data_IF_745469249827
#
_entry.id   IF_745469249827
#
_cell.length_a   1.000
_cell.length_b   1.000
_cell.length_c   1.000
_cell.angle_alpha   90.00
_cell.angle_beta   90.00
_cell.angle_gamma   90.00
#
_symmetry.space_group_name_H-M   'P 1'
#
loop_
_entity.id
_entity.type
_entity.pdbx_description
1 polymer ?
#
# COMPACT_ATOMS: atom_id res chain seq x y z
N UNK A 1 17.77 3.76 18.59
CA UNK A 1 16.20 3.96 18.86
C UNK A 1 16.38 3.48 20.12
N UNK A 2 15.88 3.94 21.39
CA UNK A 2 15.52 3.62 22.87
C UNK A 2 14.29 2.57 22.60
N UNK A 3 14.85 1.95 23.81
CA UNK A 3 13.92 0.51 23.58
C UNK A 3 12.31 0.78 23.78
N UNK A 4 12.22 2.00 24.38
CA UNK A 4 11.00 2.82 24.73
C UNK A 4 10.11 3.35 23.47
N UNK A 5 11.18 3.72 22.41
CA UNK A 5 10.43 4.72 21.15
C UNK A 5 9.70 3.40 20.21
N UNK A 6 11.05 2.23 20.25
CA UNK A 6 10.52 0.54 19.23
C UNK A 6 8.92 0.44 19.89
N UNK A 7 8.80 0.40 21.17
CA UNK A 7 7.80 -0.39 21.89
C UNK A 7 6.75 0.55 21.65
N UNK A 8 6.98 1.66 21.90
CA UNK A 8 5.36 2.91 21.32
C UNK A 8 5.14 2.94 19.87
N UNK A 9 6.20 2.81 19.17
CA UNK A 9 5.59 1.99 17.70
C UNK A 9 5.09 1.03 17.07
N UNK A 10 5.27 0.21 18.01
CA UNK A 10 4.76 -1.31 17.85
C UNK A 10 3.37 -1.32 17.86
N UNK A 11 3.28 -0.58 19.73
CA UNK A 11 1.87 -0.38 20.22
C UNK A 11 1.00 0.70 19.31
N UNK A 12 1.43 1.36 18.38
CA UNK A 12 0.69 2.73 17.80
C UNK A 12 0.63 1.47 16.28
N UNK A 13 1.35 0.87 16.03
CA UNK A 13 1.51 -0.49 14.37
C UNK A 13 -0.11 -0.88 14.90
N UNK A 14 0.17 -1.74 16.17
CA UNK A 14 -1.19 -2.40 16.80
C UNK A 14 -2.62 -1.60 17.31
N UNK A 15 -2.48 -0.91 17.04
CA UNK A 15 -3.81 -0.14 17.64
C UNK A 15 -4.25 0.79 15.96
N UNK A 16 -3.51 0.52 15.42
CA UNK A 16 -3.93 0.96 14.14
C UNK A 16 -4.66 -0.28 13.35
N UNK A 17 -3.59 -1.41 13.45
CA UNK A 17 -4.20 -2.38 12.96
C UNK A 17 -5.34 -2.98 13.56
N UNK A 18 -5.92 -3.04 14.74
CA UNK A 18 -6.93 -3.06 15.37
C UNK A 18 -8.65 -2.00 14.99
N UNK A 19 -7.80 -0.79 14.80
CA UNK A 19 -8.91 0.26 14.41
C UNK A 19 -9.00 -0.31 12.75
N UNK A 20 -8.31 -0.54 12.19
CA UNK A 20 -8.47 -0.75 10.54
C UNK A 20 -9.51 -2.23 10.78
N UNK A 21 -9.26 -3.23 11.70
CA UNK A 21 -10.16 -4.39 11.14
C UNK A 21 -11.20 -3.84 11.96
N UNK A 22 -11.45 -3.36 12.93
CA UNK A 22 -13.02 -3.08 13.40
C UNK A 22 -13.75 -2.27 12.42
N UNK A 23 -12.92 -1.25 11.78
CA UNK A 23 -13.84 -0.40 10.69
C UNK A 23 -14.30 -1.26 9.31
N UNK A 24 -13.22 -2.51 9.30
CA UNK A 24 -13.57 -3.24 7.96
C UNK A 24 -14.76 -4.40 8.21
N UNK A 25 -14.60 -4.51 9.62
CA UNK A 25 -15.61 -5.22 10.14
C UNK A 25 -16.98 -4.50 10.04
N UNK A 26 -17.10 -3.11 10.53
CA UNK A 26 -18.04 -2.30 10.38
C UNK A 26 -18.72 -2.06 8.87
N UNK A 27 -17.28 -1.82 7.95
CA UNK A 27 -17.94 -1.01 6.60
C UNK A 27 -18.82 -2.88 6.18
N UNK A 28 -18.10 -3.71 6.80
CA UNK A 28 -18.54 -5.47 5.49
C UNK A 28 -20.12 -5.44 6.06
N UNK A 29 -20.24 -5.38 7.62
CA UNK A 29 -21.29 -5.32 8.31
C UNK A 29 -22.56 -4.72 7.60
N UNK A 30 -22.31 -3.52 7.15
CA UNK A 30 -23.16 -2.77 6.45
C UNK A 30 -22.94 -2.56 5.08
N UNK A 31 -22.58 -3.09 4.61
CA UNK A 31 -22.51 -3.65 2.91
C UNK A 31 -23.60 -4.74 3.12
N UNK A 32 -23.35 -5.82 3.82
CA UNK A 32 -24.59 -6.65 4.28
C UNK A 32 -25.50 -6.69 4.18
N UNK A 33 -26.25 -5.80 5.27
CA UNK A 33 -26.96 -5.46 5.62
C UNK A 33 -27.82 -4.51 4.65
N UNK A 34 -27.28 -3.81 3.94
CA UNK A 34 -27.72 -2.90 2.46
C UNK A 34 -28.77 -3.79 1.41
N UNK A 35 -27.25 -4.64 0.95
CA UNK A 35 -27.29 -5.84 0.15
C UNK A 35 -28.62 -6.48 0.82
N UNK A 36 -28.86 -7.17 1.80
CA UNK A 36 -30.06 -7.76 2.35
C UNK A 36 -31.80 -6.96 2.34
N UNK A 37 -31.40 -5.67 2.66
CA UNK A 37 -32.22 -4.59 2.09
C UNK A 37 -32.59 -4.74 1.06
N UNK A 38 -31.80 -4.54 0.14
CA UNK A 38 -32.26 -4.40 -1.12
C UNK A 38 -33.10 -5.61 -1.74
N UNK A 39 -32.42 -7.06 -1.40
CA UNK A 39 -33.48 -8.09 -1.77
C UNK A 39 -34.86 -8.22 -1.16
N UNK A 40 -34.62 -7.62 0.04
CA UNK A 40 -36.29 -7.59 0.78
C UNK A 40 -37.31 -6.71 -0.31
N UNK A 41 -36.82 -5.70 -0.19
CA UNK A 41 -37.12 -4.49 -1.04
C UNK A 41 -37.78 -5.11 -2.85
N UNK A 42 -36.34 -6.15 -3.57
CA UNK A 42 -36.91 -6.70 -4.27
C UNK A 42 -37.60 -8.05 -4.26
N UNK A 43 -37.34 -8.27 -3.54
CA UNK A 43 -38.65 -9.78 -2.81
C UNK A 43 -39.76 -9.30 -2.77
N UNK A 44 -40.27 -7.95 -2.34
CA UNK A 44 -41.70 -7.47 -2.09
C UNK A 44 -41.84 -7.02 -3.38
N UNK A 45 -41.19 -5.81 -4.46
CA UNK A 45 -41.95 -6.15 -5.89
C UNK A 45 -42.28 -7.05 -6.40
N UNK A 46 -41.30 -7.91 -6.09
CA UNK A 46 -41.70 -9.16 -6.95
C UNK A 46 -43.06 -10.14 -6.60
N UNK A 47 -42.96 -10.03 -4.97
CA UNK A 47 -44.44 -9.82 -4.53
C UNK A 47 -45.40 -9.99 -5.38
N UNK A 48 -45.54 -8.55 -5.42
CA UNK A 48 -46.07 -7.38 -5.80
C UNK A 48 -46.35 -7.52 -7.69
N UNK A 49 -45.53 -8.03 -8.10
CA UNK A 49 -45.96 -7.90 -9.40
C UNK A 49 -45.83 -9.36 -10.28
N UNK A 50 -45.21 -10.82 -9.46
CA UNK A 50 -45.15 -12.15 -10.56
C UNK A 50 -46.22 -12.91 -10.09
N UNK A 51 -47.07 -13.12 -8.54
CA UNK A 51 -47.46 -14.05 -8.21
C UNK A 51 -48.74 -13.49 -8.25
N UNK A 52 -49.34 -12.24 -7.60
CA UNK A 52 -50.87 -11.66 -6.93
C UNK A 52 -51.12 -11.45 -8.36
N UNK A 53 -50.76 -11.19 -9.16
CA UNK A 53 -51.28 -10.94 -10.62
C UNK A 53 -51.92 -12.18 -11.75
N UNK A 54 -50.76 -13.40 -11.49
CA UNK A 54 -51.00 -14.53 -11.90
C UNK A 54 -51.96 -15.76 -11.07
N UNK A 55 -51.82 -15.53 -10.00
CA UNK A 55 -52.89 -16.30 -8.63
C UNK A 55 -54.06 -15.74 -8.96
N UNK A 56 -54.25 -14.31 -8.90
CA UNK A 56 -55.70 -13.85 -8.81
C UNK A 56 -56.45 -13.47 -10.39
N UNK A 57 -55.72 -13.72 -11.60
CA UNK A 57 -56.01 -14.28 -12.46
C UNK A 57 -56.44 -15.36 -12.64
N UNK A 58 -55.45 -16.48 -12.20
CA UNK A 58 -55.91 -17.72 -12.57
C UNK A 58 -57.20 -18.34 -11.37
N UNK A 59 -57.17 -18.29 -10.32
CA UNK A 59 -58.08 -18.28 -9.26
C UNK A 59 -59.59 -17.05 -9.77
N UNK A 60 -59.54 -16.45 -10.13
CA UNK A 60 -60.84 -15.43 -10.34
C UNK A 60 -61.16 -16.22 -11.56
N UNK A 61 -60.35 -17.11 -12.73
CA UNK A 61 -60.90 -17.41 -13.70
C UNK A 61 -61.48 -18.90 -13.56
N UNK A 62 -60.82 -19.75 -12.48
CA UNK A 62 -61.12 -20.78 -11.94
C UNK A 62 -62.71 -20.86 -11.10
N UNK A 63 -62.57 -20.36 -10.37
CA UNK A 63 -63.84 -19.67 -9.02
C UNK A 63 -65.21 -18.83 -9.94
N UNK A 64 -64.87 -18.10 -11.21
CA UNK A 64 -65.64 -17.54 -12.23
C UNK A 64 -66.53 -19.08 -12.79
N UNK A 65 -65.31 -20.05 -13.11
CA UNK A 65 -66.25 -20.93 -13.77
C UNK A 65 -66.67 -21.90 -12.89
N UNK A 66 -66.31 -21.88 -11.53
CA UNK A 66 -67.45 -23.06 -10.70
C UNK A 66 -68.12 -22.56 -9.45
N UNK A 67 -68.24 -21.11 -9.42
CA UNK A 67 -69.04 -20.28 -8.76
C UNK A 67 -68.99 -20.16 -7.05
N UNK A 68 -67.51 -20.55 -6.92
CA UNK A 68 -66.69 -20.13 -5.26
C UNK A 68 -66.33 -19.59 -4.94
N UNK A 69 -67.00 -18.54 -3.90
CA UNK A 69 -66.58 -17.14 -3.28
C UNK A 69 -65.66 -17.41 -2.36
N UNK A 70 -65.58 -18.48 -1.38
CA UNK A 70 -64.57 -18.99 -0.48
C UNK A 70 -62.95 -19.13 -0.80
N UNK A 71 -63.30 -19.42 -1.74
CA UNK A 71 -62.09 -20.23 -2.49
C UNK A 71 -60.75 -18.20 -3.48
N UNK A 72 -61.97 -17.50 -3.55
CA UNK A 72 -61.42 -16.01 -3.95
C UNK A 72 -60.39 -15.54 -3.02
N UNK A 73 -61.72 -15.57 -1.67
CA UNK A 73 -61.02 -14.79 -0.73
C UNK A 73 -59.49 -14.78 0.19
N UNK A 74 -59.37 -16.44 0.22
CA UNK A 74 -58.38 -17.34 0.78
C UNK A 74 -57.00 -16.81 -0.21
N UNK A 75 -57.36 -16.96 -1.16
CA UNK A 75 -56.11 -16.15 -2.37
C UNK A 75 -55.60 -14.74 -2.03
N UNK A 76 -56.72 -13.89 -1.90
CA UNK A 76 -56.37 -12.69 -1.11
C UNK A 76 -55.23 -12.40 -0.05
N UNK A 77 -56.23 -13.19 1.21
CA UNK A 77 -55.44 -13.19 2.87
C UNK A 77 -53.97 -13.97 2.63
N UNK A 78 -53.51 -14.66 2.14
CA UNK A 78 -52.32 -15.59 1.65
C UNK A 78 -51.22 -14.63 1.16
N UNK A 79 -51.67 -13.94 -0.07
CA UNK A 79 -50.59 -12.58 -0.57
C UNK A 79 -50.68 -11.38 0.66
N UNK A 80 -51.66 -11.17 1.10
CA UNK A 80 -51.29 -9.94 1.82
C UNK A 80 -50.82 -10.34 3.35
N UNK A 81 -50.90 -11.47 3.81
CA UNK A 81 -49.60 -11.97 4.88
C UNK A 81 -48.30 -11.96 4.71
N UNK A 82 -48.01 -12.58 2.86
CA UNK A 82 -46.69 -12.44 2.83
C UNK A 82 -45.88 -11.03 2.18
N UNK A 83 -46.59 -9.89 1.55
CA UNK A 83 -46.72 -9.12 1.71
C UNK A 83 -45.90 -8.21 3.02
N UNK A 84 -47.25 -8.35 4.40
CA UNK A 84 -47.13 -7.78 5.38
C UNK A 84 -45.13 -8.53 6.23
N UNK A 85 -44.99 -10.03 5.81
CA UNK A 85 -43.79 -10.28 6.73
C UNK A 85 -42.83 -10.14 6.02
N UNK A 86 -42.74 -9.43 4.40
CA UNK A 86 -41.36 -8.69 3.71
C UNK A 86 -41.27 -7.43 4.10
N UNK A 87 -42.88 -6.66 4.76
CA UNK A 87 -42.46 -4.87 4.30
C UNK A 87 -41.68 -5.32 6.72
N UNK A 88 -42.29 -6.06 7.01
CA UNK A 88 -41.82 -6.19 8.64
C UNK A 88 -40.24 -6.36 8.52
N UNK A 89 -39.67 -7.52 7.75
CA UNK A 89 -38.18 -7.76 7.70
C UNK A 89 -37.45 -6.31 6.51
N UNK A 90 -38.34 -5.80 6.14
CA UNK A 90 -37.55 -4.49 5.37
C UNK A 90 -37.71 -3.64 6.44
N UNK A 91 -38.77 -3.37 7.14
CA UNK A 91 -38.51 -2.47 8.41
C UNK A 91 -37.37 -2.38 9.38
N UNK A 92 -37.49 -3.91 10.41
CA UNK A 92 -36.23 -4.74 10.86
C UNK A 92 -35.14 -4.09 10.39
N UNK A 93 -34.68 -4.33 9.58
CA UNK A 93 -33.43 -4.03 8.40
C UNK A 93 -33.03 -2.56 8.49
N UNK A 94 -34.29 -1.94 8.38
CA UNK A 94 -34.07 -0.30 8.24
C UNK A 94 -34.01 0.03 9.31
N UNK A 95 -34.27 -0.29 10.78
CA UNK A 95 -33.83 -0.30 11.81
C UNK A 95 -32.72 -0.29 12.35
N UNK A 96 -31.98 -0.82 11.68
CA UNK A 96 -30.41 -1.39 11.84
C UNK A 96 -29.67 -0.96 11.05
N UNK A 97 -29.44 -0.62 10.13
CA UNK A 97 -28.82 0.73 9.59
C UNK A 97 -28.62 1.75 10.51
N UNK A 98 -28.99 2.63 11.02
CA UNK A 98 -28.23 3.74 11.79
C UNK A 98 -27.56 2.94 13.09
N UNK A 99 -27.78 2.04 13.48
CA UNK A 99 -26.67 1.61 14.21
C UNK A 99 -25.86 0.99 13.72
N UNK A 100 -25.43 0.06 12.98
CA UNK A 100 -24.67 0.18 11.85
C UNK A 100 -23.89 1.23 11.35
N UNK A 101 -24.53 2.55 10.92
CA UNK A 101 -23.86 3.62 10.71
C UNK A 101 -22.97 4.64 12.39
N UNK A 102 -23.98 4.06 12.92
CA UNK A 102 -23.27 4.82 14.30
C UNK A 102 -21.57 3.66 14.67
N UNK A 103 -22.13 2.88 14.41
CA UNK A 103 -20.73 2.07 15.14
C UNK A 103 -19.77 2.23 13.71
N UNK A 104 -19.71 2.40 12.11
CA UNK A 104 -18.99 2.96 11.43
C UNK A 104 -18.33 4.45 12.13
N UNK A 105 -19.27 5.31 12.04
CA UNK A 105 -18.68 6.46 13.06
C UNK A 105 -18.25 6.94 13.85
N UNK A 106 -18.45 5.28 15.10
CA UNK A 106 -17.67 5.07 16.22
C UNK A 106 -16.03 4.55 15.89
N UNK A 107 -16.28 4.36 14.76
CA UNK A 107 -14.49 3.26 13.95
C UNK A 107 -14.09 4.59 13.34
N UNK A 108 -14.37 5.21 12.67
CA UNK A 108 -13.69 6.59 12.02
C UNK A 108 -13.61 7.32 12.93
N UNK A 109 -14.10 7.73 13.68
CA UNK A 109 -13.89 8.47 14.94
C UNK A 109 -12.39 8.19 15.59
N UNK A 110 -12.37 6.50 15.97
CA UNK A 110 -11.32 5.79 16.49
C UNK A 110 -9.82 5.86 15.78
N UNK A 111 -10.25 5.59 14.45
CA UNK A 111 -9.13 5.60 13.39
C UNK A 111 -8.90 7.30 13.31
N UNK A 112 -9.51 8.29 13.05
CA UNK A 112 -9.11 9.67 13.05
C UNK A 112 -7.77 10.07 14.71
N UNK A 113 -8.50 9.25 15.51
CA UNK A 113 -8.06 9.71 16.84
C UNK A 113 -6.45 8.59 16.64
N UNK A 114 -6.03 7.66 16.29
CA UNK A 114 -5.12 6.43 16.64
C UNK A 114 -4.43 6.99 14.93
N UNK A 115 -4.84 7.68 14.00
CA UNK A 115 -3.72 8.35 13.08
C UNK A 115 -2.87 9.65 13.60
N UNK A 116 -4.36 10.35 14.20
CA UNK A 116 -3.22 11.55 14.96
C UNK A 116 -2.08 11.54 16.06
N UNK A 117 -2.31 10.42 16.85
CA UNK A 117 -1.37 9.51 17.60
C UNK A 117 0.06 8.87 16.93
N UNK A 118 -0.45 8.15 15.70
CA UNK A 118 0.45 7.76 15.02
C UNK A 118 1.61 8.88 14.62
N UNK A 119 1.28 10.13 13.71
CA UNK A 119 1.19 10.85 13.41
C UNK A 119 2.81 11.77 14.51
N UNK A 120 1.92 12.13 15.80
CA UNK A 120 2.56 12.60 16.67
C UNK A 120 3.66 11.43 16.87
N UNK A 121 4.04 10.52 17.22
CA UNK A 121 5.21 9.67 17.79
C UNK A 121 5.99 9.63 16.37
N UNK A 122 5.57 9.91 14.92
CA UNK A 122 6.47 9.92 13.59
C UNK A 122 7.37 11.23 14.22
N UNK A 123 6.46 12.16 14.36
CA UNK A 123 7.09 13.51 14.33
C UNK A 123 8.26 13.53 15.38
N UNK A 124 8.37 12.93 16.74
CA UNK A 124 8.92 12.77 17.61
C UNK A 124 10.58 12.12 17.13
N UNK A 125 10.11 11.22 15.99
CA UNK A 125 11.48 10.46 15.75
C UNK A 125 12.40 11.62 14.12
N UNK A 126 11.82 12.22 13.85
CA UNK A 126 12.05 13.36 12.21
C UNK A 126 11.23 12.27 11.43
N UNK A 127 10.24 11.38 11.42
CA UNK A 127 9.99 11.00 10.22
C UNK A 127 8.07 11.92 10.47
N UNK A 128 7.74 11.34 9.11
CA UNK A 128 6.36 11.99 8.52
C UNK A 128 5.50 10.83 8.07
N UNK A 129 4.50 10.82 8.58
CA UNK A 129 3.05 10.41 8.16
C UNK A 129 2.03 10.87 7.23
N UNK A 130 1.44 10.09 6.44
CA UNK A 130 0.29 10.14 5.08
C UNK A 130 -0.94 9.50 5.32
N UNK A 131 -2.06 10.04 5.40
CA UNK A 131 -2.97 8.97 5.17
C UNK A 131 -3.90 8.93 3.81
N UNK A 132 -3.57 9.53 3.01
CA UNK A 132 -4.56 8.96 1.40
C UNK A 132 -4.69 7.89 1.10
N UNK A 133 -4.59 6.59 1.68
CA UNK A 133 -4.58 5.44 0.99
C UNK A 133 -6.28 4.57 1.00
N UNK A 134 -6.94 4.82 1.60
CA UNK A 134 -8.34 4.48 2.23
C UNK A 134 -9.40 4.78 1.30
N UNK A 135 -9.88 5.18 0.06
CA UNK A 135 -10.62 4.81 -1.30
C UNK A 135 -10.62 3.85 -2.13
N UNK A 136 -9.86 2.97 -2.10
CA UNK A 136 -9.43 2.16 -3.16
C UNK A 136 -9.92 0.90 -2.15
N UNK A 137 -10.72 0.55 -1.62
CA UNK A 137 -10.86 -0.70 -1.11
C UNK A 137 -11.65 -1.72 -1.72
N UNK A 138 -11.36 -1.90 -3.02
CA UNK A 138 -11.45 -2.99 -4.14
C UNK A 138 -10.46 -3.47 -4.89
N UNK A 139 -9.23 -2.88 -4.86
CA UNK A 139 -8.06 -3.53 -5.51
C UNK A 139 -7.09 -4.52 -4.47
N UNK A 140 -8.12 -5.57 -4.47
CA UNK A 140 -7.08 -7.05 -4.19
C UNK A 140 -6.13 -7.35 -2.89
N UNK A 141 -7.00 -7.93 -1.93
CA UNK A 141 -6.57 -9.56 -1.67
C UNK A 141 -5.08 -10.14 -1.26
N UNK A 142 -4.02 -9.12 -1.18
CA UNK A 142 -2.78 -9.53 -0.88
C UNK A 142 -2.13 -8.35 0.14
N UNK A 143 -1.43 -8.56 0.79
CA UNK A 143 -0.35 -8.15 2.10
C UNK A 143 0.73 -7.40 1.17
N UNK A 144 0.34 -5.85 1.37
CA UNK A 144 1.69 -5.35 0.67
C UNK A 144 1.81 -4.64 1.90
N UNK A 145 2.98 -5.95 2.76
CA UNK A 145 3.84 -5.50 4.02
C UNK A 145 4.65 -3.83 2.99
N UNK A 146 4.78 -2.66 3.39
CA UNK A 146 5.66 -1.89 3.36
C UNK A 146 7.39 -2.79 3.53
N UNK A 147 7.91 -2.22 2.92
CA UNK A 147 9.69 -2.89 3.11
C UNK A 147 9.99 -3.39 1.42
N UNK A 148 11.02 -4.35 1.69
CA UNK A 148 11.58 -4.99 1.03
C UNK A 148 10.20 -6.26 0.02
N UNK A 149 10.42 -6.64 -1.18
CA UNK A 149 9.79 -7.30 -1.91
C UNK A 149 10.36 -7.53 -2.64
N UNK A 150 10.23 -9.20 -3.12
CA UNK A 150 11.07 -9.95 -3.95
C UNK A 150 10.20 -10.30 -5.46
N UNK A 151 10.11 -10.20 -6.20
CA UNK A 151 9.09 -10.75 -7.41
C UNK A 151 9.31 -12.34 -7.88
N UNK A 152 9.02 -12.71 -8.67
CA UNK A 152 8.93 -14.10 -8.82
C UNK A 152 10.19 -14.14 -10.23
N UNK A 153 10.59 -13.55 -10.87
CA UNK A 153 11.62 -13.43 -11.50
C UNK A 153 12.88 -12.99 -10.86
N UNK A 154 13.28 -13.01 -9.54
CA UNK A 154 13.77 -13.06 -8.58
C UNK A 154 14.63 -11.61 -8.49
N UNK A 155 13.73 -10.45 -8.93
CA UNK A 155 14.20 -8.85 -8.82
C UNK A 155 13.52 -8.31 -7.54
N UNK A 156 14.35 -7.44 -7.30
CA UNK A 156 13.84 -6.62 -5.80
C UNK A 156 13.36 -5.27 -6.07
N UNK A 157 12.30 -4.81 -5.26
CA UNK A 157 11.58 -3.79 -4.96
C UNK A 157 11.75 -3.54 -3.85
N UNK A 158 11.13 -1.90 -3.21
CA UNK A 158 11.17 -1.80 -2.23
C UNK A 158 9.87 -0.54 -1.91
N UNK A 159 8.53 -1.53 -1.50
CA UNK A 159 7.66 -0.63 -1.22
C UNK A 159 7.44 0.54 -0.21
N UNK A 160 7.10 1.70 -0.64
CA UNK A 160 6.77 2.43 0.12
C UNK A 160 5.60 2.89 0.52
N UNK A 161 4.51 2.58 0.00
CA UNK A 161 3.29 2.73 0.55
C UNK A 161 2.43 1.19 0.65
N UNK A 162 1.33 1.62 1.52
CA UNK A 162 0.47 0.43 1.83
C UNK A 162 -0.16 -0.07 0.55
N UNK A 163 -0.13 1.14 -0.83
CA UNK A 163 -1.01 0.75 -1.65
C UNK A 163 0.28 -0.51 -3.18
N UNK A 164 1.27 -0.46 -2.36
CA UNK A 164 2.05 -1.15 -3.31
C UNK A 164 2.81 -0.16 -4.18
N UNK A 165 2.67 0.97 -4.26
CA UNK A 165 3.69 1.91 -4.90
C UNK A 165 5.38 1.59 -4.75
N UNK A 166 5.82 1.21 -5.43
CA UNK A 166 7.44 0.99 -5.12
C UNK A 166 8.51 2.48 -5.55
N UNK A 167 9.46 2.11 -4.69
CA UNK A 167 10.37 2.99 -4.39
C UNK A 167 11.31 3.59 -6.07
N UNK A 168 11.26 4.45 -6.54
CA UNK A 168 12.23 4.86 -7.62
C UNK A 168 13.21 5.60 -7.30
N UNK A 169 14.33 6.04 -8.24
CA UNK A 169 15.36 6.80 -7.75
C UNK A 169 16.17 6.00 -6.28
N UNK A 170 16.50 7.13 -5.62
CA UNK A 170 17.40 7.11 -4.05
C UNK A 170 16.41 6.84 -3.30
N UNK A 171 16.63 5.98 -2.32
CA UNK A 171 16.08 5.61 -1.21
C UNK A 171 17.05 5.15 -0.39
N UNK A 172 17.12 5.73 0.71
CA UNK A 172 17.68 5.11 2.01
C UNK A 172 16.81 4.12 2.98
N UNK A 173 17.25 3.07 3.18
CA UNK A 173 16.50 1.95 4.08
C UNK A 173 17.79 1.02 5.24
N UNK A 174 17.07 1.24 5.97
CA UNK A 174 18.02 0.12 6.91
C UNK A 174 19.58 0.46 7.14
N UNK A 175 19.73 2.26 7.29
CA UNK A 175 20.88 2.44 7.09
C UNK A 175 21.72 2.45 5.53
N UNK A 176 21.61 2.24 5.05
CA UNK A 176 22.16 2.35 3.58
C UNK A 176 21.30 2.80 2.31
N UNK A 177 21.95 3.47 1.55
CA UNK A 177 21.45 3.76 0.30
C UNK A 177 21.05 3.22 -0.67
N UNK A 178 19.74 2.65 -1.15
CA UNK A 178 19.71 2.00 -2.43
C UNK A 178 19.15 2.97 -3.75
N UNK A 179 19.33 2.43 -4.77
CA UNK A 179 19.08 2.89 -6.06
C UNK A 179 17.65 2.16 -7.06
N UNK A 180 16.90 2.37 -7.22
CA UNK A 180 15.65 1.97 -7.71
C UNK A 180 15.42 2.40 -9.33
N UNK A 181 15.09 1.52 -10.12
CA UNK A 181 15.28 2.31 -12.16
C UNK A 181 13.17 2.80 -11.77
N UNK A 182 13.07 3.39 -13.05
CA UNK A 182 11.57 3.70 -13.07
C UNK A 182 10.54 2.79 -12.80
N UNK A 183 10.82 1.62 -13.51
CA UNK A 183 9.56 0.15 -12.88
C UNK A 183 10.11 0.07 -11.72
N UNK A 184 11.10 0.43 -10.68
CA UNK A 184 10.82 0.54 -9.06
C UNK A 184 11.92 -0.98 -8.70
N UNK A 185 12.70 -1.34 -9.78
CA UNK A 185 13.61 -2.57 -9.68
C UNK A 185 14.63 -1.83 -8.96
N UNK A 186 15.20 -2.46 -8.02
CA UNK A 186 16.38 -2.05 -6.87
C UNK A 186 17.66 -2.24 -8.17
N UNK A 187 18.33 -1.69 -8.45
CA UNK A 187 19.75 -1.50 -9.26
C UNK A 187 20.90 -2.03 -8.16
N UNK A 188 22.15 -2.65 -8.83
CA UNK A 188 23.12 -3.14 -8.14
C UNK A 188 24.27 -2.85 -9.00
N UNK A 189 25.48 -2.26 -8.37
CA UNK A 189 26.99 -2.07 -9.53
C UNK A 189 27.04 -0.87 -10.06
N UNK A 190 27.91 -0.38 -11.36
CA UNK A 190 27.38 0.90 -11.85
C UNK A 190 25.93 1.18 -12.17
N UNK A 191 25.76 2.12 -11.40
CA UNK A 191 24.63 2.97 -11.62
C UNK A 191 24.87 4.77 -12.15
N UNK A 192 24.55 5.16 -13.04
CA UNK A 192 24.54 6.48 -13.61
C UNK A 192 23.05 7.03 -13.60
N UNK A 193 23.33 7.87 -12.74
CA UNK A 193 22.04 9.23 -12.33
C UNK A 193 22.80 10.72 -12.48
N UNK A 194 21.86 11.15 -13.98
CA UNK A 194 22.44 11.94 -14.54
C UNK A 194 23.48 12.05 -15.19
N UNK A 195 24.68 12.98 -14.49
CA UNK A 195 25.78 13.15 -15.18
C UNK A 195 26.46 12.08 -14.15
N UNK A 196 26.67 11.69 -13.00
CA UNK A 196 27.12 10.93 -12.08
C UNK A 196 27.10 9.75 -12.20
N UNK A 197 28.17 9.24 -11.34
CA UNK A 197 28.08 7.57 -11.47
C UNK A 197 28.42 7.50 -10.24
N UNK A 198 27.67 6.09 -9.53
CA UNK A 198 27.92 5.85 -8.71
C UNK A 198 27.75 3.95 -8.50
N UNK A 199 28.07 3.62 -7.06
CA UNK A 199 28.49 2.37 -7.33
C UNK A 199 27.52 1.35 -6.16
N UNK A 200 27.07 0.18 -6.47
CA UNK A 200 25.73 -0.36 -5.27
C UNK A 200 26.33 -1.82 -5.18
N UNK A 201 26.63 -2.26 -3.83
CA UNK A 201 27.05 -3.98 -4.21
C UNK A 201 26.18 -4.94 -4.19
N UNK A 202 26.59 -6.14 -4.16
CA UNK A 202 25.64 -7.22 -4.59
C UNK A 202 24.12 -7.80 -3.51
N UNK A 203 24.12 -6.63 -2.71
CA UNK A 203 22.78 -6.47 -2.25
C UNK A 203 22.43 -5.06 -2.56
N UNK A 204 22.77 -4.34 -2.82
CA UNK A 204 21.95 -3.16 -3.74
C UNK A 204 22.55 -1.33 -2.68
N UNK A 205 23.07 -1.82 -1.89
CA UNK A 205 23.99 -1.09 -0.79
C UNK A 205 24.99 0.31 -1.69
N UNK A 206 24.73 0.91 -1.70
CA UNK A 206 25.80 2.06 -2.13
C UNK A 206 26.79 2.15 -1.43
N UNK A 207 28.01 2.26 -1.92
CA UNK A 207 29.71 1.89 -1.56
C UNK A 207 29.98 3.35 -1.53
N UNK A 208 30.99 3.66 -0.65
CA UNK A 208 31.66 5.13 -0.77
C UNK A 208 33.11 4.67 -0.27
N UNK A 209 33.97 5.70 -0.54
CA UNK A 209 35.37 5.54 -0.51
C UNK A 209 36.15 4.69 -1.74
N UNK A 210 37.14 3.92 -1.17
CA UNK A 210 37.62 3.04 -2.27
C UNK A 210 37.13 1.93 -2.71
N UNK A 211 37.30 2.16 -3.90
CA UNK A 211 36.11 0.60 -4.85
C UNK A 211 37.57 0.16 -5.69
N UNK A 212 37.51 -1.15 -5.65
CA UNK A 212 38.69 -1.68 -6.68
C UNK A 212 37.21 -2.92 -7.41
N UNK A 213 37.63 -2.83 -8.88
CA UNK A 213 36.42 -2.94 -9.66
C UNK A 213 37.29 -3.32 -11.43
N UNK A 214 36.88 -5.00 -11.86
CA UNK A 214 37.78 -5.03 -12.85
C UNK A 214 39.30 -4.69 -12.76
N UNK A 215 39.59 -4.64 -11.30
CA UNK A 215 41.37 -4.61 -11.88
C UNK A 215 42.06 -2.93 -11.50
N UNK A 216 40.73 -2.15 -11.58
CA UNK A 216 41.01 -0.97 -11.76
C UNK A 216 40.69 -0.38 -9.87
N UNK A 217 41.27 0.88 -9.56
CA UNK A 217 40.43 1.76 -8.55
C UNK A 217 39.87 2.54 -8.91
N UNK A 218 38.85 2.92 -7.74
CA UNK A 218 38.08 4.08 -8.06
C UNK A 218 37.23 4.97 -6.58
N UNK A 219 37.22 6.10 -6.76
CA UNK A 219 37.15 7.00 -5.49
C UNK A 219 35.62 7.44 -5.38
N UNK A 220 34.88 7.04 -4.34
CA UNK A 220 33.55 7.77 -4.45
C UNK A 220 33.29 8.07 -3.20
N UNK A 221 32.50 9.62 -3.18
CA UNK A 221 32.33 10.31 -2.28
C UNK A 221 31.59 9.98 -1.01
N UNK A 222 32.00 10.50 -0.18
CA UNK A 222 30.99 10.41 1.17
C UNK A 222 29.03 10.49 0.61
N UNK A 223 28.81 10.82 -0.37
CA UNK A 223 27.50 11.33 -0.81
C UNK A 223 27.07 10.07 -2.12
N UNK A 224 28.45 9.04 -2.16
CA UNK A 224 28.57 7.67 -3.07
C UNK A 224 29.12 8.54 -4.72
N UNK A 225 29.00 9.71 -5.06
CA UNK A 225 29.03 10.07 -6.11
C UNK A 225 30.85 9.65 -6.30
N UNK A 226 30.63 9.48 -7.92
CA UNK A 226 32.16 8.60 -8.12
C UNK A 226 33.12 10.23 -9.21
N UNK A 227 34.33 10.11 -8.12
CA UNK A 227 34.86 11.43 -8.62
C UNK A 227 35.66 10.91 -10.19
N UNK A 228 35.62 11.76 -11.12
CA UNK A 228 36.37 12.03 -12.09
C UNK A 228 36.96 13.16 -12.80
N UNK A 229 37.99 12.67 -13.59
CA UNK A 229 39.01 14.07 -14.39
C UNK A 229 39.28 14.86 -13.13
N UNK A 230 39.68 14.91 -12.48
CA UNK A 230 40.24 15.50 -10.79
C UNK A 230 41.23 15.19 -10.18
N UNK A 231 41.72 15.64 -9.59
CA UNK A 231 43.09 15.66 -8.09
C UNK A 231 42.13 15.70 -7.46
N UNK A 232 42.26 14.84 -6.18
CA UNK A 232 41.58 15.07 -4.98
C UNK A 232 42.53 14.46 -3.84
N UNK A 233 42.40 14.57 -2.87
CA UNK A 233 43.01 14.34 -1.38
C UNK A 233 42.35 13.74 -0.87
N UNK A 234 42.98 12.27 -0.09
CA UNK A 234 42.81 11.07 0.83
C UNK A 234 43.91 11.49 1.90
N UNK A 235 43.48 11.21 3.28
CA UNK A 235 44.33 11.16 4.69
C UNK A 235 45.48 11.74 4.13
N UNK A 236 45.67 13.25 3.75
CA UNK A 236 47.05 14.21 3.11
C UNK A 236 47.40 13.85 2.21
N UNK A 237 47.42 12.71 1.28
CA UNK A 237 48.02 12.53 -0.18
C UNK A 237 46.98 12.75 -1.03
N UNK A 238 47.71 12.64 -2.47
CA UNK A 238 47.05 13.66 -3.50
C UNK A 238 46.56 12.04 -4.35
N UNK A 239 45.53 12.16 -4.97
CA UNK A 239 45.45 11.31 -6.69
C UNK A 239 44.76 11.77 -7.32
N UNK A 240 44.76 11.01 -8.84
CA UNK A 240 44.44 11.23 -9.69
C UNK A 240 43.30 10.71 -10.42
N UNK A 241 42.18 11.01 -10.57
CA UNK A 241 41.33 9.62 -11.47
C UNK A 241 40.75 10.10 -12.83
N UNK A 242 40.94 9.64 -13.85
CA UNK A 242 40.69 10.22 -15.36
C UNK A 242 38.97 10.24 -16.05
N UNK A 243 39.12 10.56 -16.71
CA UNK A 243 37.58 10.63 -16.95
C UNK A 243 36.34 9.23 -17.38
N UNK A 244 37.04 8.68 -16.71
CA UNK A 244 36.47 7.24 -16.70
C UNK A 244 35.95 6.66 -14.85
N UNK A 245 37.01 7.94 -14.22
CA UNK A 245 37.11 7.42 -12.82
C UNK A 245 38.20 6.76 -12.15
N UNK A 246 38.66 6.05 -13.52
CA UNK A 246 40.00 4.87 -13.18
C UNK A 246 41.25 6.19 -12.07
N UNK A 247 41.94 5.37 -11.14
CA UNK A 247 42.97 5.88 -10.97
C UNK A 247 44.18 5.90 -11.49
N UNK A 248 44.69 6.82 -11.69
CA UNK A 248 46.04 6.52 -12.16
C UNK A 248 47.31 6.19 -11.58
N UNK A 249 48.06 5.09 -11.97
CA UNK A 249 49.37 4.76 -11.42
C UNK A 249 50.48 4.03 -12.04
N UNK A 250 51.26 4.38 -11.45
CA UNK A 250 52.49 4.59 -12.10
C UNK A 250 52.62 5.10 -13.45
N UNK A 251 52.20 6.30 -13.35
CA UNK A 251 52.31 7.45 -14.54
C UNK A 251 52.41 9.01 -14.05
N UNK A 252 52.45 9.59 -14.91
CA UNK A 252 52.39 11.49 -14.72
C UNK A 252 51.36 12.01 -15.44
N UNK A 253 50.72 12.49 -14.41
CA UNK A 253 49.68 13.80 -15.03
C UNK A 253 49.73 14.97 -14.72
N UNK A 254 49.60 15.60 -16.34
CA UNK A 254 49.99 17.35 -15.81
C UNK A 254 50.97 17.79 -15.39
N UNK A 255 52.51 16.30 -15.67
CA UNK A 255 53.82 16.48 -15.01
C UNK A 255 54.07 16.42 -13.77
N UNK A 256 53.13 15.84 -13.29
CA UNK A 256 52.96 15.42 -11.48
C UNK A 256 53.35 13.76 -11.70
N UNK A 257 54.31 13.17 -11.21
CA UNK A 257 54.03 11.43 -11.26
C UNK A 257 53.48 10.82 -9.76
N UNK A 258 52.55 9.75 -10.31
CA UNK A 258 52.23 9.24 -8.97
C UNK A 258 52.60 7.51 -9.43
N UNK A 259 52.57 6.78 -7.83
CA UNK A 259 53.89 5.32 -7.53
C UNK A 259 52.25 4.73 -8.01
N UNK A 260 52.84 3.32 -7.65
CA UNK A 260 51.83 2.08 -7.89
C UNK A 260 50.67 2.37 -7.04
N UNK A 261 50.86 2.93 -5.76
CA UNK A 261 49.44 3.09 -4.74
C UNK A 261 48.48 4.76 -5.53
N UNK A 262 49.22 5.07 -6.71
CA UNK A 262 48.74 6.88 -7.34
C UNK A 262 48.33 7.80 -6.58
N UNK A 263 49.42 7.68 -5.52
CA UNK A 263 49.77 8.39 -4.54
C UNK A 263 50.83 9.45 -5.54
N UNK A 264 50.67 10.75 -5.57
CA UNK A 264 51.12 11.91 -6.48
C UNK A 264 52.80 11.58 -4.90
N UNK A 265 53.78 11.73 -5.76
CA UNK A 265 55.23 11.94 -5.17
C UNK A 265 55.54 13.03 -5.89
N UNK A 266 56.23 13.71 -4.91
CA UNK A 266 57.01 15.11 -5.28
C UNK A 266 58.88 14.68 -5.80
#
# INVERSE_FOLDING_TARGET
MDSKDEQAIKRGQEALEKAQEAQNKAVKAEKEANEKLAQAQADKQKFTFDEARIEAAIAYANALVAGDAYGITKAGYELEDKIAAAQKKADDLSAKIPVARAERDKAKDALEAAEKTASQEYQKVGLSYSRSVLEEAEVKANAVTVGWYKADNGSWSYIVSPKGEKATGWKFVDGAWYHFNAEGVMQKWWVKDGNTWYYLNGSGQMQTGWLQDGGKWYYLENSGAMKASQWFQVGGKWYYVDGSGALAVNTTVGGYTVNGNGEWVK
#
